data_IF_844491280760
#
_entry.id   IF_844491280760
#
_cell.length_a   1.000
_cell.length_b   1.000
_cell.length_c   1.000
_cell.angle_alpha   90.00
_cell.angle_beta   90.00
_cell.angle_gamma   90.00
#
_symmetry.space_group_name_H-M   'P 1'
#
loop_
_entity.id
_entity.type
_entity.pdbx_description
1 polymer ?
#
# COMPACT_ATOMS: atom_id res chain seq x y z
N UNK A 1 -14.29 13.05 13.57
CA UNK A 1 -12.77 12.48 12.90
C UNK A 1 -12.20 11.78 13.68
N UNK A 2 -11.97 10.78 13.38
CA UNK A 2 -10.63 9.99 14.41
C UNK A 2 -9.58 10.09 13.73
N UNK A 3 -8.46 10.70 14.65
CA UNK A 3 -7.17 10.90 14.12
C UNK A 3 -6.28 9.73 13.96
N UNK A 4 -7.10 8.92 13.29
CA UNK A 4 -6.03 7.39 12.86
C UNK A 4 -4.96 7.53 11.56
N UNK A 5 -5.12 8.62 10.86
CA UNK A 5 -4.51 9.15 9.65
C UNK A 5 -2.88 9.24 10.46
N UNK A 6 -2.84 10.12 11.02
CA UNK A 6 -1.17 10.69 11.56
C UNK A 6 -0.58 9.32 12.18
N UNK A 7 -0.73 8.23 12.19
CA UNK A 7 0.47 7.11 12.64
C UNK A 7 0.48 5.99 11.28
N UNK A 8 0.11 6.44 10.45
CA UNK A 8 0.39 5.40 9.24
C UNK A 8 1.37 6.30 8.47
N UNK A 9 2.45 5.36 7.84
CA UNK A 9 2.76 6.03 7.25
C UNK A 9 3.77 5.12 5.90
N UNK A 10 3.95 5.65 4.74
CA UNK A 10 4.46 5.04 3.78
C UNK A 10 6.22 4.04 4.23
N UNK A 11 6.19 2.89 3.96
CA UNK A 11 6.99 2.08 4.71
C UNK A 11 8.40 2.05 4.13
N UNK A 12 9.28 2.62 4.43
CA UNK A 12 10.87 2.84 3.43
C UNK A 12 11.64 1.91 4.08
N UNK A 13 12.62 1.59 3.29
CA UNK A 13 13.60 0.43 3.86
C UNK A 13 14.86 0.65 2.97
N UNK A 14 16.17 -0.15 3.13
CA UNK A 14 17.37 -0.02 2.62
C UNK A 14 16.82 -0.42 0.93
N UNK A 15 15.97 -1.34 0.61
CA UNK A 15 15.48 -1.49 -0.83
C UNK A 15 14.83 -0.64 -1.48
N UNK A 16 13.98 0.69 -0.37
CA UNK A 16 13.58 1.83 -1.20
C UNK A 16 12.01 2.21 -0.68
N UNK A 17 11.09 2.42 -0.85
CA UNK A 17 10.17 3.37 -1.35
C UNK A 17 9.09 2.05 -1.47
N UNK A 18 7.98 1.62 -0.44
CA UNK A 18 6.69 0.49 -1.00
C UNK A 18 5.42 0.99 -1.40
N UNK A 19 5.71 2.42 -2.83
CA UNK A 19 4.74 2.79 -3.48
C UNK A 19 5.29 2.47 -4.56
N UNK A 20 4.01 1.69 -4.90
CA UNK A 20 3.92 1.63 -6.84
C UNK A 20 2.53 1.97 -7.42
N UNK A 21 3.38 2.38 -8.30
CA UNK A 21 1.57 2.95 -9.22
C UNK A 21 1.51 2.29 -10.99
N UNK A 22 0.82 1.79 -11.14
CA UNK A 22 0.79 1.32 -12.53
C UNK A 22 -1.06 2.06 -12.63
N UNK A 23 -0.15 2.47 -13.93
CA UNK A 23 -1.29 2.53 -14.87
C UNK A 23 -2.10 1.76 -16.22
N UNK A 24 -3.21 1.27 -16.47
CA UNK A 24 -3.75 0.51 -17.38
C UNK A 24 -4.30 1.66 -18.51
N UNK A 25 -4.22 1.57 -19.27
CA UNK A 25 -5.11 2.09 -20.77
C UNK A 25 -5.99 0.94 -20.75
N UNK A 26 -7.68 1.29 -21.13
CA UNK A 26 -8.60 -0.10 -21.05
C UNK A 26 -8.90 0.34 -22.99
N UNK A 27 -9.50 -0.32 -23.54
CA UNK A 27 -10.04 -0.37 -24.55
C UNK A 27 -10.92 0.84 -25.55
N UNK A 28 -11.38 1.47 -24.11
CA UNK A 28 -12.36 2.29 -24.22
C UNK A 28 -11.24 3.78 -23.87
N UNK A 29 -10.12 3.85 -23.91
CA UNK A 29 -9.04 5.12 -23.84
C UNK A 29 -9.66 5.61 -22.11
N UNK A 30 -9.55 4.91 -21.27
CA UNK A 30 -9.61 5.31 -20.10
C UNK A 30 -8.38 4.86 -19.48
N UNK A 31 -7.89 5.65 -18.67
CA UNK A 31 -7.07 5.04 -17.61
C UNK A 31 -6.96 4.84 -16.46
N UNK A 32 -7.05 3.72 -16.03
CA UNK A 32 -7.36 3.02 -14.39
C UNK A 32 -6.06 3.11 -13.98
N UNK A 33 -5.77 4.37 -13.20
CA UNK A 33 -4.92 4.05 -12.17
C UNK A 33 -4.38 3.01 -10.80
N UNK A 34 -4.05 2.42 -11.07
CA UNK A 34 -3.76 1.32 -9.68
C UNK A 34 -2.70 1.79 -8.81
N UNK A 35 -2.61 2.64 -7.53
CA UNK A 35 -1.84 2.50 -6.41
C UNK A 35 -1.81 1.76 -5.41
N UNK A 36 -0.41 1.41 -4.72
CA UNK A 36 -0.08 0.53 -4.05
C UNK A 36 1.00 0.64 -2.85
N UNK A 37 0.16 0.63 -1.53
CA UNK A 37 0.98 1.54 -0.50
C UNK A 37 1.40 0.22 0.19
N UNK A 38 2.79 0.18 1.26
CA UNK A 38 2.66 -0.58 2.21
C UNK A 38 2.89 0.30 3.14
N UNK A 39 2.05 0.54 4.21
CA UNK A 39 1.92 1.44 5.16
C UNK A 39 3.02 0.71 6.64
N UNK A 40 3.30 1.27 7.12
CA UNK A 40 3.96 0.98 8.73
C UNK A 40 2.87 1.92 9.74
N UNK A 41 2.41 1.05 10.54
CA UNK A 41 1.04 1.85 11.63
C UNK A 41 2.39 1.46 13.04
N UNK A 42 1.94 2.49 13.56
CA UNK A 42 2.83 2.31 15.09
C UNK A 42 4.06 2.43 14.74
N UNK A 43 5.19 2.44 16.02
CA UNK A 43 6.89 1.49 15.91
C UNK A 43 7.00 0.20 15.64
N UNK A 44 6.49 0.22 14.29
CA UNK A 44 6.84 -1.69 13.77
C UNK A 44 6.21 -2.43 14.12
N UNK A 45 4.79 -2.28 14.69
CA UNK A 45 4.03 -3.80 15.26
C UNK A 45 2.92 -3.94 14.27
N UNK A 46 2.50 -2.66 13.50
CA UNK A 46 1.61 -2.95 12.54
C UNK A 46 1.97 -2.46 10.81
N UNK A 47 1.64 -3.36 10.10
CA UNK A 47 1.91 -3.02 8.37
C UNK A 47 0.61 -3.17 7.76
N UNK A 48 0.51 -2.40 6.51
CA UNK A 48 -1.07 -2.39 6.02
C UNK A 48 -0.65 -2.51 4.61
N UNK A 49 -1.14 -3.18 3.57
CA UNK A 49 -1.14 -3.41 2.13
C UNK A 49 -2.52 -2.21 1.90
N UNK A 50 -2.31 -1.21 1.43
CA UNK A 50 -3.66 -0.57 0.60
C UNK A 50 -3.38 -0.97 -1.13
N UNK A 51 -4.25 -0.96 -1.77
CA UNK A 51 -4.45 -0.75 -3.00
C UNK A 51 -5.88 0.51 -2.88
N UNK A 52 -5.56 1.13 -3.72
CA UNK A 52 -5.95 2.46 -4.17
C UNK A 52 -6.72 2.19 -5.98
N UNK A 53 -7.66 1.96 -6.29
CA UNK A 53 -7.94 2.19 -7.86
C UNK A 53 -8.99 3.21 -7.78
N UNK A 54 -8.02 3.99 -8.70
CA UNK A 54 -8.93 5.81 -9.01
C UNK A 54 -9.43 6.07 -8.38
N UNK A 55 -8.59 6.26 -7.28
CA UNK A 55 -9.08 7.29 -6.37
C UNK A 55 -9.46 6.65 -4.61
N UNK A 56 -10.14 5.27 -5.40
CA UNK A 56 -10.83 4.44 -4.08
C UNK A 56 -9.39 3.53 -3.13
N UNK A 57 -9.25 4.14 -2.21
CA UNK A 57 -8.86 3.21 -1.15
C UNK A 57 -9.41 2.34 -0.65
N UNK A 58 -8.37 0.97 -0.39
CA UNK A 58 -8.88 -0.04 -0.04
C UNK A 58 -7.27 -1.35 1.12
N UNK A 59 -7.75 -1.51 2.16
CA UNK A 59 -6.90 -2.11 2.70
C UNK A 59 -7.13 -3.39 1.93
N UNK A 60 -6.50 -4.13 1.35
CA UNK A 60 -5.73 -5.10 0.87
C UNK A 60 -5.46 -6.54 2.30
N UNK A 61 -4.71 -5.94 3.60
CA UNK A 61 -4.52 -7.33 4.31
C UNK A 61 -3.37 -6.37 5.09
N UNK A 62 -3.45 -6.96 6.72
CA UNK A 62 -3.06 -6.28 7.58
C UNK A 62 -1.83 -7.32 8.28
N UNK A 63 -1.11 -6.98 8.45
CA UNK A 63 0.48 -8.07 9.04
C UNK A 63 1.13 -7.61 10.52
N UNK A 64 0.88 -8.26 11.54
CA UNK A 64 1.52 -8.17 12.50
C UNK A 64 2.61 -8.30 13.09
N UNK A 65 3.94 -7.48 13.01
CA UNK A 65 5.16 -7.59 13.31
C UNK A 65 5.74 -8.63 12.30
N UNK A 66 5.04 -8.30 11.73
CA UNK A 66 5.92 -9.59 10.29
C UNK A 66 5.79 -8.77 9.12
N UNK A 67 6.93 -7.77 8.70
CA UNK A 67 7.11 -6.82 7.44
C UNK A 67 6.92 -7.81 6.61
N UNK A 68 8.37 -9.16 6.69
CA UNK A 68 8.73 -9.73 5.73
C UNK A 68 7.48 -10.37 4.47
N UNK A 69 6.42 -11.02 5.53
CA UNK A 69 5.59 -11.68 4.50
C UNK A 69 4.73 -10.03 3.90
N UNK A 70 4.75 -9.26 4.42
CA UNK A 70 4.24 -7.90 3.91
C UNK A 70 4.92 -7.49 2.33
N UNK A 71 6.23 -7.68 2.90
CA UNK A 71 7.21 -7.34 1.38
C UNK A 71 6.69 -8.25 0.54
N UNK A 72 6.88 -9.88 1.25
CA UNK A 72 6.49 -10.60 0.32
C UNK A 72 5.22 -10.47 -0.68
N UNK A 73 4.08 -9.99 -0.25
CA UNK A 73 2.81 -9.48 -0.42
C UNK A 73 2.45 -8.42 -1.37
N UNK A 74 3.17 -7.50 -1.48
CA UNK A 74 3.82 -6.44 -2.43
C UNK A 74 4.86 -6.93 -3.56
N UNK A 75 5.57 -7.81 -3.46
CA UNK A 75 6.22 -7.61 -4.78
C UNK A 75 5.66 -8.95 -5.17
N UNK A 76 4.15 -9.63 -4.79
CA UNK A 76 3.68 -11.39 -5.60
C UNK A 76 2.57 -10.74 -6.41
N UNK A 77 2.15 -9.43 -6.83
CA UNK A 77 1.86 -9.04 -7.33
C UNK A 77 1.46 -8.80 -9.16
#
# INVERSE_FOLDING_TARGET
CNEMANKAQIYSDNDGIYDCTLNKTDDNNETITYRMELLKVNEQTEYYLLIDKSGSSKLLESFHSNIEAAKSKFYSM
#
